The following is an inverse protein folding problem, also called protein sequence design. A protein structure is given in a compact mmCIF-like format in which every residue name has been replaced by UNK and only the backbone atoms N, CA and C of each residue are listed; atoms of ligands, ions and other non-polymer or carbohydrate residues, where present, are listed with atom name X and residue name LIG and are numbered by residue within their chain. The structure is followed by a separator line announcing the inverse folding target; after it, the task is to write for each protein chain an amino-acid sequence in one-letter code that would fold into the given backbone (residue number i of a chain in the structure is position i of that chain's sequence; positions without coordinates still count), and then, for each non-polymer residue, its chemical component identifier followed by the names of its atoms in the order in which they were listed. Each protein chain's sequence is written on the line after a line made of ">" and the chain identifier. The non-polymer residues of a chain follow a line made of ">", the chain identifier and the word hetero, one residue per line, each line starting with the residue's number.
data_IF_936575241614
#
_entry.id   IF_936575241614
#
_cell.length_a   1.000
_cell.length_b   1.000
_cell.length_c   1.000
_cell.angle_alpha   90.00
_cell.angle_beta   90.00
_cell.angle_gamma   90.00
#
_symmetry.space_group_name_H-M   'P 1'
#
loop_
_entity.id
_entity.type
_entity.pdbx_description
1 polymer ?
#
# COMPACT_ATOMS: atom_id res chain seq x y z
N UNK A 1 -25.85 -0.52 5.63
CA UNK A 1 -24.75 -0.64 3.68
C UNK A 1 -25.31 -1.70 3.01
N UNK A 2 -24.12 -1.77 2.66
CA UNK A 2 -24.03 -2.92 0.91
C UNK A 2 -24.59 -4.70 1.71
N UNK A 3 -24.44 -5.17 2.84
CA UNK A 3 -24.51 -6.46 3.37
C UNK A 3 -26.72 -6.37 3.82
N UNK A 4 -26.84 -4.91 3.79
CA UNK A 4 -28.46 -5.28 3.35
C UNK A 4 -29.00 -4.91 2.18
N UNK A 5 -28.80 -4.42 1.80
CA UNK A 5 -28.45 -4.00 0.38
C UNK A 5 -28.62 -5.64 -0.58
N UNK A 6 -27.71 -6.46 -0.52
CA UNK A 6 -27.23 -7.68 -0.30
C UNK A 6 -28.66 -8.23 -0.33
N UNK A 7 -28.79 -8.84 0.75
CA UNK A 7 -29.77 -9.44 1.25
C UNK A 7 -31.04 -9.23 0.90
N UNK A 8 -31.41 -7.94 0.42
CA UNK A 8 -33.00 -7.18 0.18
C UNK A 8 -32.83 -7.61 -1.65
N UNK A 9 -31.52 -7.52 -2.04
CA UNK A 9 -31.57 -7.44 -3.33
C UNK A 9 -32.10 -9.48 -3.72
N UNK A 10 -31.79 -10.08 -3.12
CA UNK A 10 -31.90 -11.50 -2.73
C UNK A 10 -33.39 -12.20 -2.44
N UNK A 11 -33.51 -11.19 -1.37
CA UNK A 11 -34.99 -11.74 -0.85
C UNK A 11 -36.14 -11.24 -2.11
N UNK A 12 -35.47 -9.98 -2.70
CA UNK A 12 -36.22 -9.35 -4.03
C UNK A 12 -36.52 -10.24 -4.89
N UNK A 13 -35.70 -11.18 -5.34
CA UNK A 13 -35.38 -11.89 -6.25
C UNK A 13 -36.47 -13.20 -6.08
N UNK A 14 -35.97 -13.94 -4.80
CA UNK A 14 -37.12 -14.85 -4.29
C UNK A 14 -38.29 -14.26 -4.47
N UNK A 15 -38.80 -12.98 -3.83
CA UNK A 15 -40.49 -13.06 -3.86
C UNK A 15 -40.47 -12.90 -5.18
N UNK A 16 -40.21 -12.22 -6.26
CA UNK A 16 -40.53 -11.91 -7.56
C UNK A 16 -41.07 -13.30 -8.14
N UNK A 17 -40.01 -13.85 -7.74
CA UNK A 17 -39.79 -15.86 -8.74
C UNK A 17 -38.69 -15.47 -9.62
N UNK A 18 -38.28 -14.80 -9.60
CA UNK A 18 -37.18 -14.46 -10.38
C UNK A 18 -36.03 -15.46 -10.37
N UNK A 19 -35.82 -16.15 -11.28
CA UNK A 19 -34.45 -17.09 -11.04
C UNK A 19 -33.37 -16.56 -12.24
N UNK A 20 -31.89 -16.10 -11.45
CA UNK A 20 -31.09 -16.26 -12.02
C UNK A 20 -30.55 -17.27 -12.83
N UNK A 21 -29.92 -17.69 -14.15
CA UNK A 21 -29.73 -18.68 -14.54
C UNK A 21 -28.51 -19.16 -14.71
N UNK A 22 -27.62 -18.50 -13.28
CA UNK A 22 -26.51 -19.01 -12.91
C UNK A 22 -26.67 -18.84 -11.63
N UNK A 23 -25.51 -19.59 -10.58
CA UNK A 23 -25.32 -19.69 -8.98
C UNK A 23 -24.97 -18.25 -8.92
N UNK A 24 -25.70 -17.80 -7.47
CA UNK A 24 -25.26 -16.68 -6.82
C UNK A 24 -24.81 -17.47 -5.65
N UNK A 25 -23.56 -17.08 -5.07
CA UNK A 25 -22.62 -17.68 -3.89
C UNK A 25 -22.45 -15.64 -3.33
N UNK A 26 -22.83 -15.81 -2.17
CA UNK A 26 -22.68 -14.57 -1.14
C UNK A 26 -21.74 -14.56 -0.38
N UNK A 27 -20.82 -14.03 -0.13
CA UNK A 27 -19.49 -14.29 0.77
C UNK A 27 -19.59 -12.94 1.60
N UNK A 28 -19.75 -12.55 3.04
CA UNK A 28 -19.47 -11.55 4.06
C UNK A 28 -18.51 -12.25 4.86
N UNK A 29 -17.47 -10.76 4.54
CA UNK A 29 -16.12 -11.58 5.24
C UNK A 29 -15.42 -10.38 5.97
N UNK A 30 -14.93 -10.42 7.48
CA UNK A 30 -14.18 -9.37 7.67
C UNK A 30 -12.92 -9.30 7.68
N UNK A 31 -12.11 -8.55 8.19
CA UNK A 31 -10.99 -8.31 8.02
C UNK A 31 -10.25 -7.41 6.79
N UNK A 32 -11.11 -6.71 6.08
CA UNK A 32 -10.62 -5.94 5.13
C UNK A 32 -9.85 -5.07 5.21
N UNK A 33 -10.14 -4.24 6.38
CA UNK A 33 -9.55 -2.79 6.67
C UNK A 33 -7.83 -3.14 7.27
N UNK A 34 -7.69 -4.31 7.61
CA UNK A 34 -6.52 -5.02 8.30
C UNK A 34 -5.67 -6.10 7.35
N UNK A 35 -5.34 -6.04 5.87
CA UNK A 35 -4.51 -6.19 4.81
C UNK A 35 -5.56 -7.84 4.02
N UNK A 36 -7.02 -7.94 4.65
CA UNK A 36 -7.90 -9.32 4.48
C UNK A 36 -7.57 -10.66 4.54
N UNK A 37 -6.04 -10.75 4.59
CA UNK A 37 -5.34 -11.84 4.87
C UNK A 37 -6.13 -13.36 5.90
N UNK A 38 -7.12 -12.55 6.94
CA UNK A 38 -7.74 -14.09 7.47
C UNK A 38 -9.85 -13.75 6.35
N UNK A 39 -9.81 -13.04 5.87
CA UNK A 39 -11.31 -12.49 5.43
C UNK A 39 -11.05 -13.11 3.72
N UNK A 40 -11.28 -12.35 2.90
CA UNK A 40 -11.63 -13.04 1.75
C UNK A 40 -9.63 -13.36 1.14
N UNK A 41 -8.88 -13.17 1.70
CA UNK A 41 -7.41 -13.51 1.09
C UNK A 41 -7.55 -15.13 1.74
N UNK A 42 -8.07 -15.45 2.66
CA UNK A 42 -8.27 -16.86 3.14
C UNK A 42 -8.96 -17.67 2.00
N UNK A 43 -10.46 -17.81 2.00
CA UNK A 43 -11.81 -17.77 1.78
C UNK A 43 -11.16 -18.02 -0.18
N UNK A 44 -10.29 -17.10 -0.66
CA UNK A 44 -9.56 -17.29 -1.91
C UNK A 44 -8.23 -18.49 -2.04
N UNK A 45 -7.59 -18.34 -1.05
CA UNK A 45 -6.55 -18.97 -0.99
C UNK A 45 -6.53 -20.49 -0.75
N UNK A 46 -7.53 -20.93 -0.05
CA UNK A 46 -8.02 -22.07 0.05
C UNK A 46 -9.41 -23.08 -0.67
N UNK A 47 -9.51 -22.08 -1.90
CA UNK A 47 -10.54 -22.68 -2.86
C UNK A 47 -11.95 -22.48 -2.44
N UNK A 48 -11.91 -22.27 -1.17
CA UNK A 48 -13.49 -21.83 -0.75
C UNK A 48 -14.46 -20.59 -1.80
N UNK A 49 -13.96 -19.78 -2.45
CA UNK A 49 -14.59 -19.34 -3.41
C UNK A 49 -14.20 -19.37 -4.61
N UNK A 50 -15.17 -19.92 -5.71
CA UNK A 50 -14.68 -19.64 -7.00
C UNK A 50 -15.92 -19.31 -7.53
N UNK A 51 -15.51 -17.83 -8.51
CA UNK A 51 -16.51 -17.36 -9.49
C UNK A 51 -16.15 -17.29 -11.01
N UNK A 52 -16.44 -16.71 -11.69
CA UNK A 52 -16.68 -16.54 -13.58
C UNK A 52 -16.58 -15.22 -12.73
N UNK A 53 -17.57 -14.33 -12.21
CA UNK A 53 -17.53 -13.11 -12.10
C UNK A 53 -17.67 -12.99 -10.44
N UNK A 54 -17.42 -11.86 -9.93
CA UNK A 54 -17.27 -11.19 -8.68
C UNK A 54 -18.30 -9.72 -8.24
N UNK A 55 -19.13 -9.44 -7.88
CA UNK A 55 -19.30 -8.37 -7.42
C UNK A 55 -19.10 -8.04 -5.79
N UNK A 56 -18.34 -6.83 -5.83
CA UNK A 56 -18.24 -6.77 -4.48
C UNK A 56 -19.11 -5.23 -3.80
N UNK A 57 -19.69 -5.17 -2.79
CA UNK A 57 -20.17 -4.70 -1.95
C UNK A 57 -19.71 -3.59 -1.38
N UNK A 58 -18.61 -2.98 -1.77
CA UNK A 58 -18.13 -2.20 -1.35
C UNK A 58 -17.49 -1.02 -1.73
N UNK A 59 -17.79 0.35 -1.14
CA UNK A 59 -16.92 1.66 -1.14
C UNK A 59 -17.97 2.17 -2.69
N UNK A 60 -17.77 3.20 -2.93
CA UNK A 60 -18.27 4.33 -4.41
C UNK A 60 -19.22 5.11 -3.93
N UNK A 61 -18.78 6.52 -4.48
CA UNK A 61 -20.37 6.95 -4.58
C UNK A 61 -21.66 6.27 -6.03
N UNK A 62 -22.88 5.74 -4.91
CA UNK A 62 -23.97 5.57 -5.68
C UNK A 62 -24.31 5.44 -6.89
N UNK A 63 -23.49 6.16 -8.23
CA UNK A 63 -23.44 5.94 -9.49
C UNK A 63 -22.14 5.34 -10.30
N UNK A 64 -21.49 4.95 -9.24
CA UNK A 64 -20.47 4.00 -9.85
C UNK A 64 -19.52 3.07 -9.86
N UNK A 65 -19.26 2.43 -10.42
CA UNK A 65 -19.11 0.98 -10.37
C UNK A 65 -17.29 0.95 -10.78
N UNK A 66 -16.53 0.66 -9.45
CA UNK A 66 -15.38 0.65 -9.70
C UNK A 66 -14.91 -0.92 -10.62
N UNK A 67 -13.83 -0.62 -11.49
CA UNK A 67 -13.81 -1.90 -11.60
C UNK A 67 -12.12 -2.82 -11.77
N UNK A 68 -11.56 -1.16 -10.91
CA UNK A 68 -9.92 -1.97 -11.05
C UNK A 68 -9.49 -0.63 -9.95
N UNK A 69 -8.62 -1.47 -9.22
CA UNK A 69 -7.83 -0.66 -8.26
C UNK A 69 -6.53 -0.31 -8.96
N UNK A 70 -5.60 0.62 -7.81
CA UNK A 70 -4.06 0.75 -8.05
C UNK A 70 -3.72 -0.23 -7.03
N UNK A 71 -2.16 -1.01 -7.39
CA UNK A 71 -1.71 -1.96 -6.60
C UNK A 71 -1.02 -1.20 -5.45
N UNK A 72 -0.71 -1.91 -4.65
CA UNK A 72 -0.25 -0.97 -3.23
C UNK A 72 1.70 -1.94 -3.08
N UNK A 73 2.56 -1.22 -2.79
CA UNK A 73 3.76 -1.30 -2.28
C UNK A 73 3.72 -0.49 -0.81
N UNK A 74 4.01 -1.42 0.17
CA UNK A 74 4.21 -0.57 1.60
C UNK A 74 5.82 -1.73 2.36
N UNK A 75 6.54 -0.22 2.48
CA UNK A 75 8.30 -0.33 2.80
C UNK A 75 8.13 0.34 4.63
N UNK A 76 8.52 -0.28 5.15
CA UNK A 76 9.10 0.02 6.42
C UNK A 76 10.92 0.42 6.27
N UNK A 77 10.95 1.86 5.77
CA UNK A 77 12.71 1.63 5.70
C UNK A 77 13.56 1.91 7.06
N UNK A 78 14.52 0.86 7.29
CA UNK A 78 15.00 0.94 8.80
C UNK A 78 16.79 1.72 8.42
N UNK A 79 16.97 2.74 9.35
CA UNK A 79 18.57 2.97 8.93
C UNK A 79 19.25 3.05 10.28
N UNK A 80 20.23 2.09 10.40
CA UNK A 80 21.04 2.30 11.33
C UNK A 80 22.62 3.39 11.34
N UNK A 81 22.83 3.24 12.65
CA UNK A 81 23.89 4.62 12.69
C UNK A 81 24.24 3.84 13.95
N UNK A 82 25.30 4.86 14.89
CA UNK A 82 26.24 4.75 15.95
C UNK A 82 25.75 5.41 16.79
N UNK A 83 25.21 5.11 18.01
CA UNK A 83 24.85 6.24 19.30
C UNK A 83 26.44 6.88 19.60
N UNK A 84 26.68 8.29 19.93
CA UNK A 84 27.57 8.94 20.62
C UNK A 84 26.46 9.86 21.43
N UNK A 85 27.59 10.23 22.05
CA UNK A 85 27.09 11.70 22.99
C UNK A 85 27.32 12.50 21.98
N UNK A 86 26.35 14.04 22.01
CA UNK A 86 26.27 15.26 21.59
C UNK A 86 26.75 16.12 21.14
N UNK A 87 28.03 15.79 22.47
CA UNK A 87 29.11 17.06 22.21
C UNK A 87 30.27 16.33 21.49
N UNK A 88 30.05 15.22 21.16
CA UNK A 88 30.91 14.15 20.07
C UNK A 88 30.50 13.58 19.07
N UNK A 89 29.94 14.22 18.08
CA UNK A 89 28.45 13.63 17.04
C UNK A 89 29.66 12.82 16.05
N UNK A 90 31.43 13.37 16.02
CA UNK A 90 31.64 12.45 14.95
C UNK A 90 32.32 10.95 15.43
N UNK A 91 32.10 10.86 16.96
CA UNK A 91 32.46 9.08 16.96
C UNK A 91 31.15 8.41 17.03
N UNK A 92 30.15 9.33 16.84
CA UNK A 92 28.93 8.36 16.44
C UNK A 92 28.39 8.27 14.60
N UNK A 93 27.54 7.87 14.44
CA UNK A 93 26.84 7.73 12.74
C UNK A 93 25.32 7.95 13.14
N UNK A 94 24.53 9.50 12.36
CA UNK A 94 23.41 10.04 12.67
C UNK A 94 22.52 9.24 11.67
N UNK A 95 21.68 8.05 12.41
CA UNK A 95 21.07 7.81 11.60
C UNK A 95 19.78 8.34 11.18
N UNK A 96 19.48 9.80 11.95
CA UNK A 96 18.50 10.42 11.44
C UNK A 96 19.40 11.45 9.90
N UNK A 97 20.08 11.74 10.13
CA UNK A 97 20.66 12.40 9.35
C UNK A 97 20.89 11.60 7.71
N UNK A 98 21.52 10.41 8.07
CA UNK A 98 21.31 9.81 6.82
C UNK A 98 19.96 9.19 6.51
N UNK A 99 19.52 9.02 7.41
CA UNK A 99 17.11 9.10 7.05
C UNK A 99 17.32 10.03 6.07
N UNK A 100 16.99 11.41 6.56
CA UNK A 100 16.99 12.78 5.61
C UNK A 100 17.34 12.45 4.50
N UNK A 101 18.96 12.10 4.19
CA UNK A 101 19.34 11.94 2.85
C UNK A 101 18.83 10.44 1.76
N UNK A 102 18.31 10.08 2.24
CA UNK A 102 17.44 9.25 1.66
C UNK A 102 16.02 9.15 1.16
N UNK A 103 15.27 10.39 2.39
CA UNK A 103 13.70 10.94 1.89
C UNK A 103 14.49 11.84 1.14
N UNK A 104 15.65 12.88 0.91
CA UNK A 104 15.59 13.56 -0.53
C UNK A 104 16.18 13.02 -1.81
N UNK A 105 16.70 11.67 -1.59
CA UNK A 105 16.98 10.99 -2.69
C UNK A 105 15.82 10.50 -3.48
N UNK A 106 15.10 10.07 -2.89
CA UNK A 106 13.31 9.69 -3.53
C UNK A 106 12.90 10.41 -4.17
N UNK A 107 13.66 12.06 -3.88
CA UNK A 107 13.09 13.06 -4.96
C UNK A 107 13.30 12.46 -6.64
N UNK A 108 14.58 12.00 -6.48
CA UNK A 108 14.58 11.09 -8.33
C UNK A 108 13.88 10.38 -8.22
N UNK A 109 13.51 9.22 -7.77
CA UNK A 109 12.47 8.59 -7.89
C UNK A 109 11.23 9.05 -8.37
N UNK A 110 10.70 10.00 -7.47
CA UNK A 110 9.05 10.57 -7.78
C UNK A 110 9.67 11.21 -9.12
N UNK A 111 10.63 11.78 -9.74
CA UNK A 111 10.06 12.20 -11.18
C UNK A 111 10.18 11.46 -12.24
N UNK A 112 11.09 10.01 -11.67
CA UNK A 112 10.69 9.02 -12.77
C UNK A 112 9.53 8.49 -12.82
N UNK A 113 9.22 8.70 -11.84
CA UNK A 113 7.29 7.57 -11.80
C UNK A 113 6.15 8.80 -12.25
N UNK A 114 6.36 9.71 -12.31
CA UNK A 114 5.93 11.31 -13.47
C UNK A 114 5.58 10.82 -14.38
N UNK A 115 6.81 10.11 -15.10
CA UNK A 115 6.67 10.04 -16.37
C UNK A 115 5.53 9.04 -16.94
N UNK A 116 5.28 7.96 -15.67
CA UNK A 116 4.46 7.03 -16.03
C UNK A 116 3.20 7.32 -16.04
N UNK A 117 2.32 6.67 -17.43
CA UNK A 117 0.40 6.90 -16.79
C UNK A 117 0.12 5.56 -17.64
N UNK A 118 -1.22 6.11 -17.12
CA UNK A 118 -2.44 4.94 -17.47
C UNK A 118 -3.61 4.69 -17.29
N UNK A 119 -4.67 4.93 -18.69
CA UNK A 119 -5.24 5.16 -19.02
C UNK A 119 -6.54 4.89 -18.78
N UNK A 120 -7.17 5.11 -17.82
CA UNK A 120 -8.45 4.13 -17.33
C UNK A 120 -9.61 4.41 -18.22
N UNK A 121 -10.87 3.16 -17.88
CA UNK A 121 -11.81 2.65 -18.87
C UNK A 121 -12.75 3.95 -19.01
N UNK A 122 -12.79 4.75 -17.94
CA UNK A 122 -13.34 5.61 -18.16
C UNK A 122 -13.22 7.77 -18.48
N UNK A 123 -11.64 7.12 -19.01
CA UNK A 123 -10.94 8.08 -19.90
C UNK A 123 -9.71 8.66 -19.15
N UNK A 124 -9.62 8.84 -17.98
CA UNK A 124 -9.08 9.43 -16.66
C UNK A 124 -7.43 8.79 -17.13
N UNK A 125 -6.80 9.70 -16.64
CA UNK A 125 -5.41 9.33 -17.12
C UNK A 125 -4.66 9.45 -15.65
N UNK A 126 -4.42 8.42 -14.66
CA UNK A 126 -3.86 8.20 -14.09
C UNK A 126 -1.92 8.32 -13.95
N UNK A 127 -1.56 8.29 -12.89
CA UNK A 127 0.01 8.40 -12.35
C UNK A 127 0.09 7.56 -11.20
N UNK A 128 1.04 6.79 -11.24
CA UNK A 128 1.62 6.56 -9.91
C UNK A 128 2.15 7.40 -8.87
N UNK A 129 2.07 6.99 -7.37
CA UNK A 129 1.94 7.92 -6.39
C UNK A 129 2.80 7.42 -5.42
N UNK A 130 3.90 7.96 -4.79
CA UNK A 130 4.65 7.65 -3.25
C UNK A 130 4.62 8.74 -1.98
N UNK A 131 4.37 7.80 -1.73
CA UNK A 131 4.06 9.02 -0.09
C UNK A 131 5.01 8.10 0.76
N UNK A 132 6.22 9.53 1.38
CA UNK A 132 7.06 9.16 2.34
C UNK A 132 6.60 9.86 3.86
N UNK A 133 6.69 8.79 4.59
CA UNK A 133 6.30 8.69 6.20
C UNK A 133 4.70 8.74 6.60
N UNK A 134 3.93 8.91 7.28
CA UNK A 134 3.07 8.24 8.05
C UNK A 134 3.28 7.81 9.27
N UNK A 135 4.11 7.20 9.21
CA UNK A 135 5.16 6.85 10.36
C UNK A 135 6.49 7.10 10.22
N UNK A 136 7.13 7.47 11.40
CA UNK A 136 8.62 7.61 11.16
C UNK A 136 9.38 7.31 12.64
N UNK A 137 10.54 7.13 13.09
CA UNK A 137 10.87 7.13 14.45
C UNK A 137 12.37 7.35 14.72
N UNK A 138 12.67 8.08 15.33
CA UNK A 138 14.13 8.06 15.83
C UNK A 138 14.84 7.24 16.81
N UNK A 139 14.31 6.15 16.55
CA UNK A 139 14.19 5.20 17.55
C UNK A 139 14.16 5.09 19.35
N UNK A 140 14.35 3.96 19.81
CA UNK A 140 13.52 3.89 20.86
C UNK A 140 14.79 4.83 22.59
N UNK A 141 14.48 5.67 23.25
CA UNK A 141 15.46 5.95 24.21
C UNK A 141 16.23 7.41 23.88
N UNK A 142 15.76 7.71 22.71
CA UNK A 142 16.40 8.84 22.16
C UNK A 142 16.12 10.30 23.23
N UNK A 143 17.18 10.75 23.02
CA UNK A 143 17.78 12.14 24.42
C UNK A 143 18.40 13.04 23.63
N UNK A 144 18.12 14.47 23.69
CA UNK A 144 18.45 15.76 23.36
C UNK A 144 19.84 15.41 22.74
N UNK A 145 20.60 15.26 23.76
CA UNK A 145 21.79 15.25 23.76
C UNK A 145 22.70 13.73 22.92
N UNK A 146 22.06 12.69 22.57
CA UNK A 146 22.60 11.69 21.69
C UNK A 146 22.52 11.24 20.33
N UNK A 147 23.54 11.37 20.09
CA UNK A 147 23.66 10.93 18.01
C UNK A 147 22.32 9.96 18.12
N UNK A 148 21.30 9.93 17.50
CA UNK A 148 20.71 8.75 17.22
C UNK A 148 21.58 7.82 15.91
N UNK A 149 21.14 6.30 17.03
CA UNK A 149 21.75 5.11 16.26
C UNK A 149 20.97 4.04 15.66
N UNK A 150 19.62 4.80 15.18
CA UNK A 150 18.60 3.90 14.24
C UNK A 150 17.27 4.96 14.02
N UNK A 151 16.77 5.30 12.98
CA UNK A 151 15.36 6.05 12.66
C UNK A 151 15.02 5.47 11.72
N UNK A 152 13.59 5.34 11.37
CA UNK A 152 13.03 4.83 10.46
C UNK A 152 11.65 5.65 9.50
N UNK A 153 11.33 5.57 8.67
CA UNK A 153 10.32 5.88 7.56
C UNK A 153 9.73 4.62 6.82
N UNK A 154 8.48 4.93 6.47
CA UNK A 154 7.43 3.92 5.78
C UNK A 154 7.41 5.16 4.24
N UNK A 155 6.80 3.94 3.36
CA UNK A 155 6.77 4.45 2.40
C UNK A 155 5.43 4.01 1.64
N UNK A 156 4.46 4.57 1.08
CA UNK A 156 3.37 4.49 0.11
C UNK A 156 3.44 4.56 -0.77
N UNK A 157 3.52 3.49 -2.13
CA UNK A 157 3.74 3.71 -3.83
C UNK A 157 2.34 2.76 -3.72
N UNK A 158 1.55 3.50 -4.76
CA UNK A 158 0.44 3.11 -5.73
C UNK A 158 0.74 2.60 -6.85
N UNK A 159 0.64 1.66 -7.08
CA UNK A 159 1.29 0.90 -8.57
C UNK A 159 -0.20 1.03 -9.35
N UNK A 160 0.38 1.22 -10.44
CA UNK A 160 -0.51 1.38 -11.92
C UNK A 160 -1.38 0.28 -12.24
N UNK A 161 -2.26 -0.18 -12.54
CA UNK A 161 -3.27 -1.59 -12.96
C UNK A 161 -2.12 -1.79 -14.19
N UNK A 162 -1.19 -1.10 -14.81
CA UNK A 162 -0.70 -2.00 -15.76
C UNK A 162 0.78 -2.25 -15.75
N UNK A 163 1.19 -1.98 -14.18
CA UNK A 163 2.32 -2.20 -13.57
C UNK A 163 2.14 -3.42 -12.76
N UNK A 164 3.29 -4.50 -12.72
CA UNK A 164 3.55 -5.95 -12.05
C UNK A 164 4.22 -4.70 -10.62
N UNK A 165 2.99 -5.71 -9.31
CA UNK A 165 3.37 -4.74 -7.83
C UNK A 165 4.72 -5.30 -7.59
N UNK A 166 5.58 -6.56 -7.73
CA UNK A 166 6.42 -7.15 -7.41
C UNK A 166 7.66 -6.75 -8.34
N UNK A 167 7.31 -6.07 -9.35
CA UNK A 167 8.59 -5.52 -10.21
C UNK A 167 8.88 -4.11 -9.82
N UNK A 168 8.04 -3.30 -9.30
CA UNK A 168 7.60 -1.93 -8.69
C UNK A 168 8.35 -1.69 -7.06
N UNK A 169 8.38 -2.92 -6.34
CA UNK A 169 8.63 -3.54 -4.82
C UNK A 169 9.84 -3.74 -5.58
N UNK A 170 10.77 -4.08 -6.35
CA UNK A 170 11.99 -4.42 -6.19
C UNK A 170 12.58 -3.70 -6.83
N UNK A 171 11.99 -2.36 -7.83
CA UNK A 171 12.89 -1.42 -8.56
C UNK A 171 12.70 -0.29 -7.14
N UNK A 172 11.87 -0.21 -6.55
CA UNK A 172 11.96 0.97 -5.47
C UNK A 172 13.28 0.66 -3.95
N UNK A 173 13.12 -0.82 -4.41
CA UNK A 173 14.42 -1.37 -2.71
C UNK A 173 15.27 -1.48 -3.55
N UNK A 174 15.55 -1.45 -5.26
CA UNK A 174 17.10 -1.26 -5.66
C UNK A 174 17.55 0.25 -5.49
N UNK A 175 17.01 0.94 -5.67
CA UNK A 175 16.64 2.67 -5.80
C UNK A 175 17.01 2.73 -4.38
N UNK A 176 16.14 2.10 -3.24
CA UNK A 176 16.76 3.18 -1.99
C UNK A 176 17.80 2.49 -1.83
N UNK A 177 18.35 0.79 -1.91
CA UNK A 177 19.93 0.17 -1.92
C UNK A 177 20.76 0.97 -2.29
N UNK A 178 20.60 1.38 -3.79
CA UNK A 178 21.69 2.57 -4.57
C UNK A 178 22.02 3.84 -4.21
N UNK A 179 20.58 4.01 -3.76
CA UNK A 179 20.79 5.90 -2.78
C UNK A 179 21.80 5.56 -1.68
N UNK A 180 21.52 4.72 -0.99
CA UNK A 180 21.94 4.54 0.62
C UNK A 180 23.47 3.98 0.27
N UNK A 181 24.23 3.44 -0.43
CA UNK A 181 25.22 3.71 -1.12
C UNK A 181 25.91 4.75 -1.56
N UNK A 182 25.83 5.76 -1.44
CA UNK A 182 25.85 6.91 -2.42
C UNK A 182 25.85 7.83 -0.97
N UNK A 183 25.42 7.46 0.61
CA UNK A 183 24.98 8.76 1.37
C UNK A 183 26.44 8.03 2.22
N UNK A 184 27.65 9.00 2.81
CA UNK A 184 28.63 8.79 3.26
C UNK A 184 28.22 8.56 4.69
#
# INVERSE_FOLDING_TARGET
>A
GAIASIIFALQALRQTGVRPNFNVEVSFVADEETDSALGTGWITQYGKLRADYAVVGEGGEGNAICCGHNGVVWLNVQVHGKAAHGSLPTQGINALEKMAALVLALGGYKRQLRRQTFRAPNGEMLRPTINIGGVFSAGEGGKVNTVPAAASFTIDRRVLPNENVRTAERELTAFLKKAARQIP
#
